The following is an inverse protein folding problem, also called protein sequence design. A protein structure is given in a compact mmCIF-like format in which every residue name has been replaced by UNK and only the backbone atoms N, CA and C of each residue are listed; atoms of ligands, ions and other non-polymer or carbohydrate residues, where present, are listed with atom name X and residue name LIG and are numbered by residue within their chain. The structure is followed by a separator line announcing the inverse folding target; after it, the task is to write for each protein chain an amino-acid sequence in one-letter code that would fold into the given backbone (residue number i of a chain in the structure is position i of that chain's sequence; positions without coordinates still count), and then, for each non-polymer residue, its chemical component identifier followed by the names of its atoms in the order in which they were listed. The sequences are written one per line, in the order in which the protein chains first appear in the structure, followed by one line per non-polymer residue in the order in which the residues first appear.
data_IF_436283482278
#
_entry.id   IF_436283482278
#
_cell.length_a   1.000
_cell.length_b   1.000
_cell.length_c   1.000
_cell.angle_alpha   90.00
_cell.angle_beta   90.00
_cell.angle_gamma   90.00
#
_symmetry.space_group_name_H-M   'P 1'
#
loop_
_entity.id
_entity.type
_entity.pdbx_description
1 polymer ?
#
# COMPACT_ATOMS: atom_id res chain seq x y z
N UNK A 1 -0.56 -27.42 20.13
CA UNK A 1 0.27 -27.49 20.90
C UNK A 1 1.08 -25.86 21.12
N UNK A 2 2.15 -26.25 19.58
CA UNK A 2 2.92 -25.06 19.35
C UNK A 2 2.75 -24.17 17.96
N UNK A 3 1.08 -24.06 18.31
CA UNK A 3 0.41 -22.69 17.18
C UNK A 3 -0.52 -21.98 18.13
N UNK A 4 -0.90 -22.25 19.43
CA UNK A 4 -1.66 -22.05 20.00
C UNK A 4 -1.61 -20.92 20.45
N UNK A 5 -0.67 -21.12 21.09
CA UNK A 5 0.58 -20.19 21.92
C UNK A 5 1.40 -18.91 21.30
N UNK A 6 1.28 -19.26 19.52
CA UNK A 6 1.97 -18.55 18.46
C UNK A 6 0.84 -17.99 17.58
N UNK A 7 -0.17 -17.25 18.35
CA UNK A 7 -1.34 -16.43 17.88
C UNK A 7 -0.78 -14.94 17.42
N UNK A 8 -0.04 -14.82 18.05
CA UNK A 8 0.48 -13.22 17.98
C UNK A 8 1.60 -12.98 16.86
N UNK A 9 2.33 -14.21 16.78
CA UNK A 9 3.79 -14.19 15.76
C UNK A 9 3.18 -15.29 14.47
N UNK A 10 2.19 -15.81 14.51
CA UNK A 10 1.38 -16.30 12.92
C UNK A 10 0.66 -15.39 12.39
N UNK A 11 -0.01 -14.00 13.25
CA UNK A 11 -0.88 -13.27 12.53
C UNK A 11 0.30 -12.32 11.94
N UNK A 12 1.52 -11.92 12.78
CA UNK A 12 2.27 -11.32 12.43
C UNK A 12 3.18 -11.57 11.32
N UNK A 13 3.40 -13.21 11.01
CA UNK A 13 4.07 -13.45 9.74
C UNK A 13 2.88 -13.06 8.56
N UNK A 14 1.54 -13.44 8.66
CA UNK A 14 0.50 -13.74 7.95
C UNK A 14 0.36 -12.22 7.34
N UNK A 15 0.45 -11.08 8.51
CA UNK A 15 0.75 -9.47 7.84
C UNK A 15 1.77 -9.25 7.25
N UNK A 16 2.99 -9.47 7.81
CA UNK A 16 4.07 -9.75 6.65
C UNK A 16 4.16 -9.85 5.54
N UNK A 17 4.01 -11.37 4.99
CA UNK A 17 3.91 -12.00 3.95
C UNK A 17 2.74 -11.14 3.57
N UNK A 18 1.78 -9.96 3.28
CA UNK A 18 0.69 -9.94 2.68
C UNK A 18 1.32 -8.17 2.70
N UNK A 19 1.91 -7.89 2.98
CA UNK A 19 2.64 -7.09 2.97
C UNK A 19 3.52 -6.43 1.84
N UNK A 20 4.69 -7.71 1.94
CA UNK A 20 5.24 -7.92 0.55
C UNK A 20 4.88 -7.75 -1.05
N UNK A 21 3.23 -8.37 -1.18
CA UNK A 21 2.96 -8.03 -2.19
C UNK A 21 1.84 -7.15 -2.33
N UNK A 22 1.46 -6.40 -1.26
CA UNK A 22 0.08 -5.48 -1.12
C UNK A 22 0.81 -4.26 -1.47
N UNK A 23 2.44 -4.02 -0.67
CA UNK A 23 2.87 -2.79 -0.88
C UNK A 23 3.45 -2.30 -2.52
N UNK A 24 4.40 -2.66 -2.79
CA UNK A 24 4.47 -2.73 -4.28
C UNK A 24 3.24 -2.66 -5.15
N UNK A 25 2.30 -3.24 -5.05
CA UNK A 25 1.08 -3.33 -6.17
C UNK A 25 0.49 -2.19 -6.01
N UNK A 26 0.53 -1.52 -4.59
CA UNK A 26 -0.26 -0.62 -3.94
C UNK A 26 0.35 0.72 -4.19
N UNK A 27 1.51 1.02 -4.71
CA UNK A 27 2.32 1.86 -5.25
C UNK A 27 1.90 1.85 -6.28
N UNK A 28 2.14 0.74 -7.80
CA UNK A 28 1.86 1.19 -8.70
C UNK A 28 0.33 1.61 -9.25
N UNK A 29 -0.53 1.05 -8.32
CA UNK A 29 -1.49 1.36 -8.34
C UNK A 29 -1.89 2.75 -8.11
N UNK A 30 -1.42 3.00 -6.98
CA UNK A 30 -1.64 4.91 -6.85
C UNK A 30 -0.91 5.83 -8.19
N UNK A 31 0.22 5.05 -8.07
CA UNK A 31 1.12 5.90 -9.25
C UNK A 31 0.79 5.63 -10.55
N UNK A 32 -0.10 4.57 -10.86
CA UNK A 32 -0.58 4.59 -12.27
C UNK A 32 -2.26 5.81 -11.95
N UNK A 33 -2.61 5.75 -11.14
CA UNK A 33 -4.11 7.10 -11.23
C UNK A 33 -3.27 8.41 -10.92
N UNK A 34 -2.67 8.33 -10.18
CA UNK A 34 -2.12 9.90 -9.83
C UNK A 34 -0.75 10.25 -10.62
N UNK A 35 -0.08 9.32 -11.32
CA UNK A 35 0.67 9.85 -12.21
C UNK A 35 0.62 8.96 -13.73
N UNK A 36 0.03 10.12 -14.56
CA UNK A 36 -0.27 9.51 -15.32
C UNK A 36 1.25 9.59 -16.74
N UNK A 37 1.96 9.73 -16.12
CA UNK A 37 3.25 9.61 -16.88
C UNK A 37 4.27 8.54 -16.86
N UNK A 38 3.79 7.73 -15.24
CA UNK A 38 4.42 6.37 -15.59
C UNK A 38 4.60 5.24 -16.70
N UNK A 39 5.32 4.89 -17.47
CA UNK A 39 6.01 3.69 -17.88
C UNK A 39 5.91 2.60 -16.99
N UNK A 40 5.26 1.77 -18.23
CA UNK A 40 5.07 0.27 -17.83
C UNK A 40 6.53 -0.18 -17.19
N UNK A 41 7.72 0.44 -17.69
CA UNK A 41 8.81 -0.09 -17.44
C UNK A 41 9.31 0.08 -16.12
N UNK A 42 8.63 1.50 -15.81
CA UNK A 42 8.77 2.07 -14.74
C UNK A 42 8.49 1.55 -13.56
N UNK A 43 7.10 0.78 -13.43
CA UNK A 43 6.34 0.01 -12.64
C UNK A 43 6.99 -0.92 -13.00
N UNK A 44 7.78 -1.70 -13.59
CA UNK A 44 8.20 -3.35 -13.90
C UNK A 44 9.40 -2.76 -12.88
N UNK A 45 10.36 -2.26 -13.35
CA UNK A 45 11.88 -2.10 -12.19
C UNK A 45 11.41 -1.70 -10.64
N UNK A 46 10.31 -0.99 -10.28
CA UNK A 46 9.98 -0.59 -8.99
C UNK A 46 9.58 -1.86 -8.45
N UNK A 47 8.43 -2.90 -9.09
CA UNK A 47 7.74 -4.28 -8.34
C UNK A 47 9.20 -5.20 -8.11
N UNK A 48 10.07 -4.93 -8.99
CA UNK A 48 11.48 -6.10 -8.76
C UNK A 48 12.41 -5.32 -7.89
N UNK A 49 12.60 -3.89 -7.41
CA UNK A 49 13.39 -3.29 -6.75
C UNK A 49 12.62 -3.14 -5.07
N UNK A 50 11.35 -3.44 -5.27
CA UNK A 50 10.35 -3.25 -3.87
C UNK A 50 10.46 -4.48 -3.13
N UNK A 51 10.22 -5.68 -3.99
CA UNK A 51 10.69 -7.18 -3.94
C UNK A 51 11.70 -7.44 -3.08
N UNK A 52 12.74 -6.90 -3.55
CA UNK A 52 14.02 -6.82 -3.44
C UNK A 52 15.01 -6.44 -2.06
N UNK A 53 14.05 -5.34 -2.26
CA UNK A 53 14.66 -4.56 -0.51
C UNK A 53 13.98 -4.76 0.39
N UNK A 54 12.57 -5.07 0.36
CA UNK A 54 11.50 -5.76 1.37
C UNK A 54 12.15 -6.94 1.92
N UNK A 55 12.35 -8.37 0.93
CA UNK A 55 13.40 -9.30 1.10
C UNK A 55 15.14 -8.64 1.45
N UNK A 56 15.08 -8.43 1.66
CA UNK A 56 16.86 -7.97 2.17
C UNK A 56 16.72 -6.87 3.59
N UNK A 57 15.28 -6.08 4.06
CA UNK A 57 15.60 -5.64 5.25
C UNK A 57 15.13 -6.26 5.88
N UNK A 58 13.76 -7.43 5.44
CA UNK A 58 13.41 -8.31 6.66
C UNK A 58 14.32 -9.39 6.90
N UNK A 59 15.35 -9.97 5.69
CA UNK A 59 16.02 -11.08 5.94
C UNK A 59 17.63 -10.82 5.96
N UNK A 60 18.04 -9.78 5.27
CA UNK A 60 19.81 -9.72 5.06
C UNK A 60 19.70 -8.82 6.08
N UNK A 61 19.00 -7.73 6.61
CA UNK A 61 19.86 -6.60 7.45
C UNK A 61 18.69 -6.45 8.55
N UNK A 62 18.61 -7.66 9.74
CA UNK A 62 17.90 -7.47 10.53
C UNK A 62 18.38 -6.66 11.58
N UNK A 63 19.36 -6.44 12.09
CA UNK A 63 19.86 -5.61 13.10
C UNK A 63 19.18 -3.94 13.41
N UNK A 64 18.40 -3.74 12.09
CA UNK A 64 17.59 -2.19 12.24
C UNK A 64 16.47 -1.79 12.95
N UNK A 65 16.17 -3.21 13.88
CA UNK A 65 14.84 -2.90 14.75
C UNK A 65 13.94 -2.03 14.33
N UNK A 66 13.98 -1.64 13.16
CA UNK A 66 12.39 -1.22 12.56
C UNK A 66 11.37 -2.21 12.40
N UNK A 67 10.38 -2.05 12.90
CA UNK A 67 8.64 -2.42 12.41
C UNK A 67 8.72 -2.52 11.02
N UNK A 68 7.89 -3.82 11.22
CA UNK A 68 7.55 -3.89 9.71
C UNK A 68 6.54 -2.69 8.67
N UNK A 69 5.73 -1.96 9.69
CA UNK A 69 4.67 -1.02 9.66
C UNK A 69 5.63 0.39 9.13
N UNK A 70 7.05 0.24 9.11
CA UNK A 70 7.61 1.15 9.46
C UNK A 70 8.15 1.27 7.78
N UNK A 71 8.58 0.06 7.51
CA UNK A 71 9.72 -0.43 6.24
C UNK A 71 8.72 -0.92 5.45
N UNK A 72 7.48 -0.78 5.07
CA UNK A 72 6.14 -0.90 4.48
C UNK A 72 5.80 0.47 3.97
N UNK A 73 6.27 1.49 4.67
CA UNK A 73 5.98 3.24 4.29
C UNK A 73 7.09 3.34 3.83
N UNK A 74 8.48 3.10 4.18
CA UNK A 74 9.63 3.38 3.09
C UNK A 74 9.83 2.69 1.84
N UNK A 75 9.33 1.53 1.47
CA UNK A 75 8.99 0.66 0.55
C UNK A 75 8.39 1.20 -0.22
N UNK A 76 6.93 1.85 0.16
CA UNK A 76 5.96 2.75 -0.83
C UNK A 76 6.69 3.98 -1.71
N UNK A 77 7.17 4.81 -0.34
CA UNK A 77 8.01 5.97 -0.91
C UNK A 77 9.01 5.90 -2.47
N UNK A 78 9.94 4.57 -1.47
CA UNK A 78 11.15 4.41 -2.68
C UNK A 78 10.73 3.69 -4.07
N UNK A 79 9.51 2.93 -3.98
CA UNK A 79 8.82 2.66 -5.13
C UNK A 79 8.51 3.88 -5.84
N UNK A 80 7.44 4.47 -5.22
CA UNK A 80 7.27 5.71 -6.22
C UNK A 80 8.56 6.57 -6.11
N UNK A 81 9.49 6.58 -6.07
CA UNK A 81 10.93 7.51 -6.34
C UNK A 81 11.28 6.70 -7.68
N UNK A 82 11.37 5.09 -7.57
CA UNK A 82 12.13 4.91 -8.21
C UNK A 82 11.16 4.63 -9.93
N UNK A 83 9.66 4.68 -9.59
CA UNK A 83 9.20 4.83 -10.79
C UNK A 83 8.58 6.06 -11.45
N UNK A 84 8.94 7.29 -10.57
CA UNK A 84 9.12 8.14 -10.87
C UNK A 84 10.37 8.55 -12.52
N UNK A 85 11.26 8.09 -11.31
CA UNK A 85 13.02 8.45 -11.89
C UNK A 85 12.89 7.67 -13.05
N UNK A 86 12.49 6.15 -13.38
CA UNK A 86 12.74 5.39 -14.59
C UNK A 86 11.98 5.96 -15.53
N UNK A 87 10.38 6.32 -15.58
CA UNK A 87 9.78 7.20 -16.08
C UNK A 87 9.81 8.26 -16.54
N UNK A 88 10.73 9.05 -15.83
CA UNK A 88 11.58 10.06 -16.52
C UNK A 88 12.42 10.01 -17.44
N UNK A 89 12.99 8.88 -17.45
CA UNK A 89 13.85 8.93 -18.38
C UNK A 89 13.41 7.93 -19.54
N UNK A 90 12.34 7.00 -19.28
CA UNK A 90 11.71 6.86 -20.34
C UNK A 90 10.42 6.63 -20.30
N UNK A 91 10.33 7.95 -20.86
CA UNK A 91 8.78 8.09 -20.89
C UNK A 91 7.60 7.47 -21.78
N UNK A 92 6.47 7.25 -20.98
CA UNK A 92 5.40 6.40 -21.62
C UNK A 92 4.67 6.76 -23.10
N UNK A 93 4.96 6.47 -23.89
CA UNK A 93 4.89 6.68 -25.60
C UNK A 93 3.17 6.94 -26.04
N UNK A 94 2.33 5.46 -24.72
CA UNK A 94 0.84 5.63 -25.33
C UNK A 94 0.60 6.04 -23.90
N UNK A 95 0.04 7.36 -24.24
CA UNK A 95 -0.91 8.39 -23.51
C UNK A 95 -1.91 7.45 -22.97
N UNK A 96 -2.38 6.68 -22.32
CA UNK A 96 -3.46 5.71 -21.54
C UNK A 96 -3.95 7.18 -21.43
N UNK A 97 -5.33 7.32 -21.91
CA UNK A 97 -6.30 7.88 -21.19
C UNK A 97 -7.44 7.03 -20.92
N UNK A 98 -7.46 7.25 -19.42
CA UNK A 98 -8.81 6.51 -18.92
C UNK A 98 -9.88 7.12 -19.29
N UNK A 99 -10.82 6.20 -20.70
CA UNK A 99 -11.94 6.42 -21.18
C UNK A 99 -12.92 5.72 -20.38
N UNK A 100 -13.80 6.24 -19.45
CA UNK A 100 -15.11 5.71 -19.13
C UNK A 100 -15.74 5.23 -20.00
N UNK A 101 -15.52 3.65 -20.06
CA UNK A 101 -16.44 2.80 -20.52
C UNK A 101 -18.18 3.07 -20.07
N UNK A 102 -18.29 3.25 -19.49
CA UNK A 102 -19.62 3.37 -18.81
C UNK A 102 -20.10 1.99 -18.39
N UNK A 103 -19.27 0.93 -18.04
CA UNK A 103 -19.60 -0.12 -17.84
C UNK A 103 -19.53 -0.01 -16.42
N UNK A 104 -20.30 0.53 -15.68
CA UNK A 104 -20.45 0.68 -14.09
C UNK A 104 -20.52 1.52 -13.64
N UNK A 105 -22.17 1.86 -13.03
CA UNK A 105 -22.54 3.30 -12.21
C UNK A 105 -21.57 3.49 -11.33
N UNK A 106 -20.91 4.46 -11.52
CA UNK A 106 -20.45 5.29 -10.53
C UNK A 106 -20.77 5.92 -9.72
N UNK A 107 -22.57 6.31 -10.03
CA UNK A 107 -23.00 7.08 -8.59
C UNK A 107 -23.08 6.31 -7.24
N UNK A 108 -22.55 7.45 -6.41
CA UNK A 108 -22.49 7.48 -5.17
C UNK A 108 -24.33 7.03 -4.65
N UNK A 109 -24.31 6.47 -3.36
CA UNK A 109 -25.76 6.15 -3.34
C UNK A 109 -25.61 7.43 -2.52
N UNK A 110 -27.29 7.62 -2.25
CA UNK A 110 -28.05 8.08 -1.62
C UNK A 110 -27.56 8.78 0.37
N UNK A 111 -27.17 7.69 0.85
CA UNK A 111 -26.86 7.80 2.31
C UNK A 111 -25.20 7.08 2.66
N UNK A 112 -24.31 7.08 1.22
CA UNK A 112 -22.98 7.47 0.94
C UNK A 112 -22.06 8.50 1.82
N UNK A 113 -22.63 9.37 1.87
CA UNK A 113 -22.24 10.72 2.87
C UNK A 113 -22.35 10.41 4.22
N UNK A 114 -23.85 10.13 4.96
CA UNK A 114 -24.03 10.19 6.36
C UNK A 114 -23.46 8.85 6.99
N UNK A 115 -23.18 7.29 6.09
CA UNK A 115 -22.79 6.32 6.41
C UNK A 115 -21.46 6.96 6.54
N UNK A 116 -20.43 6.87 5.68
CA UNK A 116 -19.49 7.60 5.97
C UNK A 116 -18.82 8.29 7.72
N UNK A 117 -19.80 9.25 7.71
CA UNK A 117 -19.14 10.13 8.50
C UNK A 117 -19.49 9.39 9.83
N UNK A 118 -20.50 8.58 9.83
CA UNK A 118 -21.18 7.88 10.88
C UNK A 118 -20.02 6.82 11.51
N UNK A 119 -19.56 6.13 10.53
CA UNK A 119 -18.08 5.46 10.48
C UNK A 119 -17.05 5.83 10.93
N UNK A 120 -16.91 7.49 10.68
CA UNK A 120 -15.24 8.06 10.87
C UNK A 120 -15.65 8.26 12.59
N UNK A 121 -16.99 8.79 12.49
CA UNK A 121 -17.37 9.05 13.90
C UNK A 121 -17.59 7.77 15.11
N UNK A 122 -17.90 6.93 15.17
CA UNK A 122 -18.08 5.50 15.52
C UNK A 122 -16.33 5.47 15.72
N UNK A 123 -15.51 5.47 14.84
CA UNK A 123 -14.03 4.63 15.07
C UNK A 123 -13.50 6.01 16.37
N UNK A 124 -13.43 7.34 16.18
CA UNK A 124 -12.90 8.16 16.68
C UNK A 124 -13.31 7.92 18.19
N UNK A 125 -14.61 8.00 18.30
CA UNK A 125 -15.25 7.78 19.49
C UNK A 125 -14.93 6.62 20.45
N UNK A 126 -14.70 5.40 19.58
CA UNK A 126 -13.91 4.12 20.32
C UNK A 126 -12.19 4.20 20.47
N UNK A 127 -11.54 4.86 20.14
CA UNK A 127 -10.07 5.26 20.14
C UNK A 127 -10.69 6.84 21.67
N UNK A 128 -11.19 7.60 21.40
CA UNK A 128 -11.65 8.19 23.03
C UNK A 128 -12.03 7.67 24.31
N UNK A 129 -12.39 6.50 23.66
CA UNK A 129 -13.69 6.35 25.17
C UNK A 129 -12.01 5.53 25.27
N UNK A 130 -11.20 4.62 24.72
CA UNK A 130 -10.50 3.24 24.66
C UNK A 130 -9.45 4.11 25.66
N UNK A 131 -9.05 5.43 25.07
CA UNK A 131 -7.67 6.24 25.88
C UNK A 131 -7.95 7.10 26.91
N UNK A 132 -9.28 7.27 27.56
CA UNK A 132 -9.86 7.85 28.87
C UNK A 132 -9.96 6.42 29.80
N UNK A 133 -10.07 5.38 29.29
CA UNK A 133 -10.00 4.46 29.91
C UNK A 133 -8.48 3.68 30.21
N UNK A 134 -7.63 3.79 30.17
CA UNK A 134 -6.11 3.71 30.21
C UNK A 134 -5.90 4.97 30.94
#
# INVERSE_FOLDING_TARGET
PMVANASDGLYQLLQELNGIFFIPIASILLAGFFMKKISAMGAKVALIFGLSFYVFMTWGYTSHGIHFVHLWGIEFLLNVAIMYSVSYFYPNQNKYEITDVGAVNLKSWKYTIPMSVGLCAITIIIYALLWNNN
#
